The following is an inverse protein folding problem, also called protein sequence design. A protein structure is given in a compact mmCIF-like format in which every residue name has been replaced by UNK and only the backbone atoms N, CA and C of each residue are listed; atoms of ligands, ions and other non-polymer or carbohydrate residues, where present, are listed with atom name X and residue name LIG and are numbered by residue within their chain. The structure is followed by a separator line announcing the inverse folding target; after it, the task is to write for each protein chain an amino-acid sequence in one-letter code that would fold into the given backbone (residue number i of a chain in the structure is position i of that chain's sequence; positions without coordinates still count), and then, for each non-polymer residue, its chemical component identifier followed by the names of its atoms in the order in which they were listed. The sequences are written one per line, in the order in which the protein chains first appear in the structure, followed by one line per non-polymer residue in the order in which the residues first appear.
data_IF_958214620007
#
_entry.id   IF_958214620007
#
_cell.length_a   1.000
_cell.length_b   1.000
_cell.length_c   1.000
_cell.angle_alpha   90.00
_cell.angle_beta   90.00
_cell.angle_gamma   90.00
#
_symmetry.space_group_name_H-M   'P 1'
#
loop_
_entity.id
_entity.type
_entity.pdbx_description
1 polymer ?
#
# COMPACT_ATOMS: atom_id res chain seq x y z
N UNK A 1 -4.63 -6.39 18.68
CA UNK A 1 -3.52 -7.35 17.31
C UNK A 1 -3.77 -6.84 16.05
N UNK A 2 -3.20 -6.73 15.53
CA UNK A 2 -2.99 -6.46 13.68
C UNK A 2 -2.14 -7.69 12.95
N UNK A 3 -2.42 -7.89 12.07
CA UNK A 3 -1.75 -9.00 11.37
C UNK A 3 -2.76 -10.11 10.34
N UNK A 4 -1.96 -10.77 9.70
CA UNK A 4 -2.58 -11.78 8.67
C UNK A 4 -2.05 -13.05 8.49
N UNK A 5 -2.60 -13.78 8.78
CA UNK A 5 -2.14 -15.30 9.19
C UNK A 5 -2.66 -15.87 7.54
N UNK A 6 -1.78 -17.21 7.10
CA UNK A 6 -2.20 -17.83 6.26
C UNK A 6 -3.36 -18.47 6.46
N UNK A 7 -3.84 -19.61 5.64
CA UNK A 7 -4.72 -20.44 5.93
C UNK A 7 -4.04 -21.76 6.32
N UNK A 8 -4.68 -22.71 7.18
CA UNK A 8 -4.29 -23.76 7.86
C UNK A 8 -3.97 -23.45 9.29
N UNK A 9 -3.48 -21.81 9.51
CA UNK A 9 -2.78 -21.72 10.89
C UNK A 9 -3.60 -21.34 12.05
N UNK A 10 -3.21 -21.33 12.90
CA UNK A 10 -3.22 -21.45 14.29
C UNK A 10 -2.54 -19.92 14.71
N UNK A 11 -3.84 -19.06 15.26
CA UNK A 11 -3.70 -17.79 16.19
C UNK A 11 -3.77 -17.55 17.53
N UNK A 12 -3.12 -17.13 18.35
CA UNK A 12 -3.20 -17.17 20.02
C UNK A 12 -3.77 -15.63 20.03
N UNK A 13 -4.66 -15.75 20.66
CA UNK A 13 -5.18 -13.93 21.22
C UNK A 13 -5.10 -13.87 22.67
N UNK A 14 -4.33 -12.53 22.81
CA UNK A 14 -3.87 -12.71 24.35
C UNK A 14 -5.06 -11.32 25.33
N UNK A 15 -5.44 -11.30 26.09
CA UNK A 15 -6.06 -10.30 26.75
C UNK A 15 -5.46 -10.25 28.36
N UNK A 16 -4.74 -8.71 28.72
CA UNK A 16 -4.41 -8.88 29.70
C UNK A 16 -5.53 -7.74 30.63
N UNK A 17 -5.91 -8.23 31.66
CA UNK A 17 -7.03 -7.89 32.84
C UNK A 17 -5.79 -7.47 33.53
N UNK A 18 -6.22 -5.71 34.26
CA UNK A 18 -5.28 -5.32 35.54
C UNK A 18 -6.36 -5.35 36.63
N UNK A 19 -7.34 -5.86 36.89
CA UNK A 19 -8.48 -6.14 38.24
C UNK A 19 -7.83 -7.63 39.02
N UNK A 20 -7.49 -7.51 40.49
CA UNK A 20 -6.88 -8.14 41.18
C UNK A 20 -8.50 -9.47 41.25
N UNK A 21 -9.62 -8.98 40.73
CA UNK A 21 -10.49 -9.82 40.78
C UNK A 21 -11.07 -10.07 39.16
N UNK A 22 -10.19 -11.26 39.14
CA UNK A 22 -10.31 -11.99 37.50
C UNK A 22 -11.69 -12.14 37.31
N UNK A 23 -11.99 -12.30 35.77
CA UNK A 23 -13.31 -12.44 35.63
C UNK A 23 -13.96 -13.64 35.79
N UNK A 24 -15.51 -14.06 35.87
CA UNK A 24 -15.39 -15.37 36.45
C UNK A 24 -15.01 -16.35 34.82
N UNK A 25 -15.40 -15.70 33.77
CA UNK A 25 -15.94 -15.96 32.50
C UNK A 25 -15.29 -15.40 31.42
N UNK A 26 -13.90 -15.67 30.91
CA UNK A 26 -13.91 -14.41 30.03
C UNK A 26 -14.24 -15.74 28.29
N UNK A 27 -14.41 -14.60 27.08
CA UNK A 27 -14.16 -15.16 25.94
C UNK A 27 -13.63 -14.38 24.51
N UNK A 28 -13.43 -15.26 23.96
CA UNK A 28 -13.23 -14.61 22.71
C UNK A 28 -14.55 -14.72 21.71
N UNK A 29 -15.06 -13.95 21.19
CA UNK A 29 -16.23 -13.53 20.47
C UNK A 29 -15.39 -13.75 18.99
N UNK A 30 -15.45 -14.73 17.70
CA UNK A 30 -15.49 -14.48 16.44
C UNK A 30 -16.62 -14.25 15.78
N UNK A 31 -16.87 -13.60 14.67
CA UNK A 31 -17.42 -14.31 13.35
C UNK A 31 -16.60 -13.84 12.43
N UNK A 32 -17.64 -15.03 10.99
CA UNK A 32 -16.56 -15.16 10.06
C UNK A 32 -18.14 -14.86 8.84
N UNK A 33 -19.45 -15.01 9.38
CA UNK A 33 -20.49 -15.13 8.75
C UNK A 33 -21.33 -15.95 9.80
N UNK A 34 -20.69 -16.86 10.85
CA UNK A 34 -21.28 -17.54 11.76
C UNK A 34 -20.44 -17.12 12.96
N UNK A 35 -21.21 -17.22 14.29
CA UNK A 35 -20.73 -16.65 15.75
C UNK A 35 -20.20 -17.76 16.12
N UNK A 36 -18.66 -17.59 16.56
CA UNK A 36 -18.47 -18.66 17.60
C UNK A 36 -17.75 -17.83 19.16
N UNK A 37 -17.67 -18.51 20.35
CA UNK A 37 -17.15 -18.28 21.25
C UNK A 37 -16.40 -19.27 21.74
N UNK A 38 -15.33 -18.79 21.81
CA UNK A 38 -14.19 -19.55 22.36
C UNK A 38 -13.41 -19.57 23.95
N UNK A 39 -13.32 -20.38 24.83
CA UNK A 39 -12.85 -19.57 26.41
C UNK A 39 -11.88 -19.44 25.81
N UNK A 40 -11.40 -18.37 26.95
CA UNK A 40 -10.30 -18.10 27.48
C UNK A 40 -9.72 -18.38 28.32
N UNK A 41 -8.15 -19.26 28.48
CA UNK A 41 -7.87 -19.96 30.12
C UNK A 41 -6.85 -18.68 30.22
N UNK A 42 -6.83 -18.63 32.12
CA UNK A 42 -5.66 -18.37 32.12
C UNK A 42 -3.75 -18.26 31.95
N UNK A 43 -3.52 -17.98 31.57
CA UNK A 43 -2.00 -17.94 31.58
C UNK A 43 -1.04 -17.70 33.02
N UNK A 44 -1.20 -17.12 33.44
CA UNK A 44 -0.54 -16.47 35.19
C UNK A 44 -0.42 -15.00 34.52
N UNK A 45 0.40 -14.85 36.17
CA UNK A 45 0.55 -13.27 36.28
C UNK A 45 1.80 -12.76 35.96
N UNK A 46 1.99 -11.67 35.25
CA UNK A 46 2.63 -11.21 34.47
C UNK A 46 2.71 -9.36 35.04
N UNK A 47 3.96 -9.25 35.75
CA UNK A 47 3.92 -7.48 36.29
C UNK A 47 2.53 -6.85 36.90
N UNK A 48 2.30 -7.99 37.76
CA UNK A 48 0.90 -7.77 38.50
C UNK A 48 -0.33 -8.10 37.77
N UNK A 49 -0.25 -7.94 36.82
CA UNK A 49 -1.52 -8.34 35.62
C UNK A 49 -1.72 -10.06 35.26
N UNK A 50 -3.15 -10.34 35.04
CA UNK A 50 -3.67 -11.93 34.64
C UNK A 50 -3.48 -11.70 33.60
N UNK A 51 -3.21 -12.65 33.09
CA UNK A 51 -2.94 -12.71 30.93
C UNK A 51 -3.80 -14.15 30.80
N UNK A 52 -4.76 -13.61 30.07
CA UNK A 52 -5.64 -14.82 29.50
C UNK A 52 -5.45 -15.34 27.70
N UNK A 53 -5.56 -16.26 27.80
CA UNK A 53 -5.02 -16.75 26.23
C UNK A 53 -6.44 -17.46 25.28
N UNK A 54 -6.82 -17.44 24.02
CA UNK A 54 -7.36 -18.10 23.48
C UNK A 54 -6.78 -18.61 22.03
N UNK A 55 -6.78 -19.99 21.69
CA UNK A 55 -6.28 -20.32 20.32
C UNK A 55 -7.34 -21.24 19.94
N UNK A 56 -6.96 -20.15 18.32
CA UNK A 56 -8.24 -20.61 16.85
C UNK A 56 -7.55 -20.88 15.98
N UNK A 57 -8.00 -21.62 15.43
CA UNK A 57 -7.92 -22.01 13.99
C UNK A 57 -8.34 -21.08 12.87
N UNK A 58 -7.67 -20.57 11.78
CA UNK A 58 -8.05 -19.58 10.95
C UNK A 58 -9.09 -20.04 9.73
N UNK A 59 -8.79 -21.62 9.65
CA UNK A 59 -9.44 -22.33 8.39
C UNK A 59 -8.64 -22.39 7.68
N UNK A 60 -9.46 -23.25 6.17
CA UNK A 60 -8.62 -23.57 5.02
C UNK A 60 -8.86 -22.88 3.78
N UNK A 61 -9.60 -21.51 4.18
CA UNK A 61 -9.51 -20.38 2.69
C UNK A 61 -9.59 -19.35 3.00
N UNK A 62 -9.20 -18.27 2.55
CA UNK A 62 -8.44 -16.94 2.69
C UNK A 62 -10.19 -16.30 3.00
N UNK A 63 -9.96 -15.52 4.57
CA UNK A 63 -10.98 -14.86 4.68
C UNK A 63 -10.83 -13.59 5.30
N UNK A 64 -12.10 -12.95 6.15
CA UNK A 64 -11.58 -12.19 7.37
C UNK A 64 -12.65 -12.60 8.05
N UNK A 65 -11.62 -12.67 9.19
CA UNK A 65 -12.19 -12.85 10.38
C UNK A 65 -12.24 -11.53 11.27
N UNK A 66 -13.51 -11.55 12.19
CA UNK A 66 -13.84 -10.73 13.00
C UNK A 66 -13.98 -10.72 14.53
N UNK A 67 -12.88 -10.09 15.11
CA UNK A 67 -13.24 -10.68 16.74
C UNK A 67 -13.41 -9.68 17.72
N UNK A 68 -14.05 -10.11 19.10
CA UNK A 68 -13.35 -9.48 20.45
C UNK A 68 -13.93 -9.95 21.70
N UNK A 69 -13.28 -9.02 22.39
CA UNK A 69 -13.70 -9.90 23.80
C UNK A 69 -14.75 -9.65 24.76
N UNK A 70 -15.06 -10.82 25.33
CA UNK A 70 -16.52 -10.60 25.92
C UNK A 70 -16.58 -11.50 27.78
N UNK A 71 -17.04 -10.68 28.43
CA UNK A 71 -16.80 -11.40 30.03
C UNK A 71 -18.00 -10.74 30.87
N UNK A 72 -17.54 -12.06 31.78
CA UNK A 72 -19.03 -11.68 33.19
C UNK A 72 -18.55 -11.01 33.88
N UNK A 73 -18.46 -9.94 34.33
CA UNK A 73 -18.02 -8.87 35.29
C UNK A 73 -18.92 -8.25 36.18
N UNK A 74 -18.74 -8.62 37.75
CA UNK A 74 -19.51 -8.07 38.67
C UNK A 74 -21.06 -8.05 38.20
N UNK A 75 -20.73 -9.38 37.44
CA UNK A 75 -22.94 -9.46 37.25
C UNK A 75 -23.21 -8.65 36.01
N UNK A 76 -22.00 -7.84 35.64
CA UNK A 76 -22.69 -7.09 34.00
C UNK A 76 -21.81 -7.87 32.57
N UNK A 77 -22.41 -7.64 31.68
CA UNK A 77 -21.39 -8.28 30.50
C UNK A 77 -20.68 -7.56 30.14
N UNK A 78 -19.76 -7.25 30.10
CA UNK A 78 -18.31 -6.47 29.56
C UNK A 78 -18.14 -7.11 28.34
N UNK A 79 -17.68 -5.76 27.09
CA UNK A 79 -17.18 -6.42 26.23
C UNK A 79 -16.09 -5.47 26.09
N UNK A 80 -15.03 -5.64 24.93
CA UNK A 80 -13.90 -4.91 24.71
C UNK A 80 -13.76 -5.36 23.29
N UNK A 81 -13.97 -4.00 22.61
CA UNK A 81 -14.04 -4.20 20.80
C UNK A 81 -12.78 -3.20 20.37
N UNK A 82 -12.54 -3.05 18.91
CA UNK A 82 -11.92 -2.22 18.65
C UNK A 82 -12.42 -1.14 18.45
N UNK A 83 -11.78 0.12 18.17
CA UNK A 83 -12.33 2.02 18.26
C UNK A 83 -13.48 2.05 17.03
N UNK A 84 -14.70 3.01 17.09
CA UNK A 84 -15.52 2.94 16.68
C UNK A 84 -15.20 3.44 15.20
N UNK A 85 -14.04 3.56 14.63
CA UNK A 85 -13.60 4.71 13.48
C UNK A 85 -13.58 3.57 12.26
N UNK A 86 -14.01 2.35 12.77
CA UNK A 86 -14.89 1.20 11.91
C UNK A 86 -13.50 0.57 10.54
N UNK A 87 -12.11 1.19 11.18
CA UNK A 87 -10.70 0.22 10.60
C UNK A 87 -10.48 -0.86 10.64
N UNK A 88 -11.00 -1.10 11.85
CA UNK A 88 -10.76 -2.89 12.27
C UNK A 88 -9.37 -2.88 13.11
N UNK A 89 -9.24 -1.79 13.52
CA UNK A 89 -7.20 -2.22 14.29
C UNK A 89 -7.69 -1.25 15.33
N UNK A 90 -6.37 -0.64 15.86
CA UNK A 90 -6.37 -0.16 17.15
C UNK A 90 -6.16 -1.01 18.70
N UNK A 91 -6.09 0.49 19.55
CA UNK A 91 -6.22 -0.26 21.36
C UNK A 91 -7.42 -0.80 21.23
N UNK A 92 -7.66 -1.54 22.09
CA UNK A 92 -9.06 -2.15 22.79
C UNK A 92 -10.26 -1.24 23.59
N UNK A 93 -11.20 -0.95 23.19
CA UNK A 93 -12.12 -0.11 23.65
C UNK A 93 -12.84 -0.85 24.90
N UNK A 94 -13.28 -0.22 25.98
CA UNK A 94 -14.38 -1.03 26.77
C UNK A 94 -15.43 -0.89 26.34
N UNK A 95 -16.47 -1.40 26.24
CA UNK A 95 -17.87 -1.28 26.14
C UNK A 95 -17.95 -1.06 24.62
N UNK A 96 -16.84 -1.32 23.78
CA UNK A 96 -17.14 -1.25 21.55
C UNK A 96 -17.90 -2.68 21.31
N UNK A 97 -18.87 -2.17 20.72
CA UNK A 97 -19.48 -3.49 19.91
C UNK A 97 -18.45 -4.01 19.16
N UNK A 98 -17.68 -3.17 18.20
CA UNK A 98 -17.05 -3.07 16.94
C UNK A 98 -16.35 -4.37 17.66
N UNK A 99 -15.71 -5.13 15.88
CA UNK A 99 -14.91 -5.94 15.87
C UNK A 99 -13.48 -5.58 15.71
N UNK A 100 -11.69 -5.97 16.12
CA UNK A 100 -11.11 -6.40 15.39
C UNK A 100 -11.13 -7.05 13.86
N UNK A 101 -10.26 -7.00 13.33
CA UNK A 101 -10.26 -7.66 11.68
C UNK A 101 -8.88 -8.44 12.16
N UNK A 102 -8.99 -9.65 11.87
CA UNK A 102 -7.99 -10.90 11.37
C UNK A 102 -7.85 -11.03 10.10
N UNK A 103 -7.09 -11.00 8.55
CA UNK A 103 -6.53 -11.27 7.41
C UNK A 103 -6.23 -12.35 7.71
N UNK A 104 -7.02 -14.07 6.83
CA UNK A 104 -6.99 -15.02 6.77
C UNK A 104 -6.29 -14.60 4.73
N UNK A 105 -4.85 -14.88 4.66
CA UNK A 105 -4.05 -14.91 3.37
C UNK A 105 -3.98 -16.60 3.05
N UNK A 106 -4.40 -16.78 1.59
CA UNK A 106 -3.67 -18.39 1.11
C UNK A 106 -2.35 -18.67 1.30
N UNK A 107 -2.55 -19.59 1.90
CA UNK A 107 -0.89 -20.22 2.27
C UNK A 107 0.23 -20.29 1.12
N UNK A 108 -0.51 -20.48 -0.16
CA UNK A 108 0.08 -20.55 -1.55
C UNK A 108 0.74 -18.70 -1.78
N UNK A 109 -0.14 -17.90 -0.97
CA UNK A 109 0.94 -16.37 -1.53
C UNK A 109 1.73 -16.42 -1.00
N UNK A 110 2.37 -16.04 -2.32
CA UNK A 110 4.31 -15.55 -1.73
C UNK A 110 4.39 -14.16 -3.08
N UNK A 111 5.04 -13.37 -1.72
CA UNK A 111 5.91 -12.03 -2.12
C UNK A 111 7.23 -12.54 -2.73
N UNK A 112 7.21 -12.13 -4.53
CA UNK A 112 8.66 -12.39 -4.88
C UNK A 112 9.65 -12.04 -4.10
N UNK A 113 10.73 -12.31 -4.03
CA UNK A 113 12.00 -12.40 -3.37
C UNK A 113 12.56 -11.01 -3.79
N UNK A 114 12.72 -10.31 -5.04
CA UNK A 114 12.84 -8.95 -5.45
C UNK A 114 12.10 -8.00 -5.45
N UNK A 115 10.49 -8.45 -4.45
CA UNK A 115 9.93 -6.95 -4.17
C UNK A 115 9.64 -7.49 -2.78
N UNK A 116 9.57 -8.29 -1.94
CA UNK A 116 9.95 -8.76 -0.07
C UNK A 116 11.18 -7.95 0.05
N UNK A 117 12.66 -7.61 -0.33
CA UNK A 117 13.93 -7.49 0.31
C UNK A 117 14.11 -6.08 -0.90
N UNK A 118 13.64 -6.13 -1.45
CA UNK A 118 13.81 -4.19 -2.29
C UNK A 118 13.34 -3.18 -1.95
N UNK A 119 13.66 -2.17 -2.55
CA UNK A 119 13.55 -0.70 -2.62
C UNK A 119 13.23 -0.38 -3.88
N UNK A 120 11.47 -0.11 -3.60
CA UNK A 120 11.26 0.76 -4.76
C UNK A 120 11.04 2.23 -4.92
N UNK A 121 11.58 2.62 -5.92
CA UNK A 121 11.76 4.32 -6.12
C UNK A 121 10.36 4.75 -7.42
N UNK A 122 10.00 5.51 -6.52
CA UNK A 122 8.66 5.99 -7.00
C UNK A 122 9.33 7.18 -8.65
N UNK A 123 8.86 7.21 -10.11
CA UNK A 123 9.57 8.21 -10.39
C UNK A 123 8.10 9.16 -11.43
N UNK A 124 8.11 9.96 -11.17
CA UNK A 124 7.60 10.96 -11.96
C UNK A 124 8.02 11.03 -13.14
N UNK A 125 7.95 11.07 -14.52
CA UNK A 125 8.87 10.35 -15.46
C UNK A 125 9.28 12.30 -15.89
N UNK A 126 8.51 12.92 -16.04
CA UNK A 126 8.13 14.49 -16.67
C UNK A 126 9.22 15.18 -15.73
N UNK A 127 9.71 14.55 -14.05
CA UNK A 127 10.21 15.94 -13.53
C UNK A 127 11.29 14.83 -12.28
N UNK A 128 12.09 14.35 -13.49
CA UNK A 128 12.97 13.43 -13.19
C UNK A 128 14.54 13.90 -13.74
N UNK A 129 14.14 13.51 -15.09
CA UNK A 129 15.54 13.89 -15.97
C UNK A 129 15.04 13.60 -17.39
N UNK A 130 15.87 15.17 -17.94
CA UNK A 130 15.60 15.23 -19.33
C UNK A 130 16.95 13.99 -20.22
N UNK A 131 16.02 13.26 -20.63
CA UNK A 131 17.67 12.19 -21.55
C UNK A 131 18.27 12.87 -22.70
N UNK A 132 19.72 12.95 -22.51
CA UNK A 132 20.44 13.69 -24.23
C UNK A 132 20.30 13.24 -25.43
N UNK A 133 19.97 13.75 -26.42
CA UNK A 133 19.91 13.13 -27.87
C UNK A 133 18.48 13.44 -28.08
N UNK A 134 17.53 13.60 -26.98
CA UNK A 134 15.75 13.60 -26.95
C UNK A 134 15.27 15.05 -27.12
N UNK A 135 14.29 15.34 -27.97
CA UNK A 135 13.94 16.22 -28.19
C UNK A 135 12.32 16.37 -27.78
N UNK A 136 12.03 16.17 -26.42
CA UNK A 136 10.55 15.99 -25.78
C UNK A 136 9.74 17.05 -26.51
N UNK A 137 10.13 18.37 -27.06
CA UNK A 137 9.69 19.32 -27.50
C UNK A 137 9.20 19.07 -28.78
N UNK A 138 9.49 18.28 -29.72
CA UNK A 138 9.05 18.30 -31.02
C UNK A 138 7.69 17.23 -30.99
N UNK A 139 7.31 16.46 -29.95
CA UNK A 139 6.21 15.56 -29.46
C UNK A 139 5.23 16.20 -28.87
N UNK A 140 5.24 17.58 -28.74
CA UNK A 140 4.22 18.79 -28.28
C UNK A 140 3.19 18.35 -28.89
N UNK A 141 2.08 17.58 -28.97
CA UNK A 141 0.89 17.94 -29.60
C UNK A 141 0.36 19.21 -29.63
N UNK A 142 0.37 19.30 -31.49
CA UNK A 142 -0.01 20.41 -32.11
C UNK A 142 -1.80 21.09 -31.27
N UNK A 143 -1.44 22.10 -30.48
CA UNK A 143 -3.11 22.18 -30.24
C UNK A 143 -3.42 21.97 -28.50
N UNK A 144 -2.37 21.66 -27.93
CA UNK A 144 -2.38 21.54 -26.61
C UNK A 144 -1.77 22.97 -25.91
N UNK A 145 -2.06 23.76 -24.87
CA UNK A 145 -1.78 24.75 -24.19
C UNK A 145 -0.97 23.86 -23.52
N UNK A 146 0.73 23.58 -23.69
CA UNK A 146 1.61 23.08 -22.68
C UNK A 146 2.43 24.23 -22.48
N UNK A 147 3.13 24.56 -21.24
CA UNK A 147 4.01 25.21 -20.94
C UNK A 147 5.38 24.23 -20.60
N UNK A 148 6.39 24.95 -21.16
CA UNK A 148 7.83 23.86 -20.48
C UNK A 148 8.80 24.89 -20.08
N UNK A 149 8.68 23.79 -18.69
CA UNK A 149 10.16 24.66 -17.40
C UNK A 149 11.51 24.50 -18.81
N UNK A 150 11.88 25.71 -18.66
CA UNK A 150 13.96 25.60 -19.67
C UNK A 150 14.23 25.25 -18.30
N UNK A 151 14.33 25.67 -17.02
CA UNK A 151 15.10 26.03 -15.73
C UNK A 151 14.24 24.77 -14.83
N UNK A 152 15.14 23.48 -14.73
CA UNK A 152 14.72 22.49 -13.45
C UNK A 152 15.02 23.31 -12.57
N UNK A 153 15.48 24.51 -11.79
CA UNK A 153 15.03 25.18 -10.48
C UNK A 153 13.83 25.86 -10.52
N UNK A 154 13.08 26.23 -11.76
CA UNK A 154 11.79 26.92 -11.74
C UNK A 154 11.14 26.24 -10.82
N UNK A 155 9.80 26.85 -9.66
CA UNK A 155 9.01 26.20 -8.79
C UNK A 155 7.40 25.54 -10.17
N UNK A 156 7.47 24.36 -10.26
CA UNK A 156 5.89 23.85 -10.86
C UNK A 156 5.21 24.80 -10.36
N UNK A 157 4.37 25.27 -11.04
CA UNK A 157 2.94 26.39 -11.27
C UNK A 157 1.65 25.46 -11.02
N UNK A 158 0.57 26.09 -10.35
CA UNK A 158 -0.48 25.41 -10.64
C UNK A 158 -1.30 26.27 -11.02
N UNK A 159 -1.46 25.96 -12.50
CA UNK A 159 -2.85 26.38 -13.22
C UNK A 159 -4.14 26.12 -13.45
N UNK A 160 -5.24 27.18 -12.69
CA UNK A 160 -5.76 26.38 -12.49
C UNK A 160 -7.21 27.11 -12.99
N UNK A 161 -8.10 26.24 -13.83
CA UNK A 161 -9.01 27.18 -14.44
C UNK A 161 -10.07 28.13 -13.53
N UNK A 162 -10.82 28.92 -14.20
CA UNK A 162 -12.12 29.98 -13.16
C UNK A 162 -12.87 28.45 -12.82
N UNK A 163 -13.43 27.43 -13.20
CA UNK A 163 -14.00 26.33 -12.32
C UNK A 163 -13.19 25.86 -11.26
N UNK A 164 -12.08 25.79 -11.00
CA UNK A 164 -11.25 25.08 -10.24
C UNK A 164 -10.48 24.34 -10.63
N UNK A 165 -10.84 24.14 -11.87
CA UNK A 165 -10.06 22.75 -12.09
C UNK A 165 -8.61 23.07 -12.56
N UNK A 166 -7.23 21.88 -12.34
CA UNK A 166 -6.35 22.16 -12.22
C UNK A 166 -5.62 21.60 -14.02
N UNK A 167 -5.25 22.30 -14.77
CA UNK A 167 -5.10 22.21 -16.14
C UNK A 167 -3.59 21.31 -16.23
N UNK A 168 -3.12 21.03 -15.23
CA UNK A 168 -1.49 19.98 -14.92
C UNK A 168 -1.06 20.42 -16.58
N UNK A 169 -0.37 20.99 -16.79
CA UNK A 169 -0.18 21.33 -17.81
C UNK A 169 1.27 22.14 -18.60
N UNK A 170 1.62 22.36 -17.06
CA UNK A 170 3.24 22.65 -17.00
C UNK A 170 4.40 21.34 -17.09
N UNK A 171 5.39 21.03 -18.15
CA UNK A 171 6.09 20.21 -18.28
C UNK A 171 7.41 20.49 -17.67
N UNK A 172 8.55 19.57 -17.30
CA UNK A 172 9.63 19.75 -17.33
C UNK A 172 10.85 18.95 -18.16
N UNK A 173 9.86 18.22 -19.15
CA UNK A 173 10.59 17.32 -20.02
C UNK A 173 11.14 16.66 -19.76
N UNK A 174 10.89 15.66 -18.60
CA UNK A 174 11.78 14.43 -17.90
C UNK A 174 11.20 13.24 -18.92
N UNK A 175 12.02 12.24 -19.47
CA UNK A 175 11.70 10.94 -20.34
C UNK A 175 12.72 9.95 -19.91
N UNK A 176 11.86 8.67 -21.09
CA UNK A 176 12.09 7.16 -20.39
C UNK A 176 13.72 7.13 -20.85
N UNK A 177 14.41 8.26 -21.49
CA UNK A 177 15.66 8.38 -22.02
C UNK A 177 16.54 8.61 -20.81
N UNK A 178 16.35 10.03 -20.38
CA UNK A 178 16.52 10.63 -19.12
C UNK A 178 16.92 9.63 -17.92
N UNK A 179 15.46 8.56 -17.90
CA UNK A 179 15.30 7.47 -16.54
C UNK A 179 16.44 6.47 -17.01
N UNK A 180 16.85 6.37 -18.06
CA UNK A 180 17.37 5.18 -18.46
C UNK A 180 19.21 5.68 -18.38
N UNK A 181 19.17 6.47 -18.43
CA UNK A 181 20.72 7.36 -18.17
C UNK A 181 21.23 7.13 -16.56
N UNK A 182 20.03 7.26 -15.75
CA UNK A 182 20.44 7.02 -14.65
C UNK A 182 20.36 5.77 -13.70
N UNK A 183 19.60 4.83 -14.92
CA UNK A 183 19.79 3.84 -14.15
C UNK A 183 21.17 3.36 -13.55
N UNK A 184 22.82 3.58 -13.54
CA UNK A 184 23.57 3.36 -12.83
C UNK A 184 23.46 3.73 -11.85
N UNK A 185 22.77 5.50 -11.65
CA UNK A 185 22.51 6.44 -10.24
C UNK A 185 21.85 5.48 -8.88
N UNK A 186 20.51 4.45 -9.91
CA UNK A 186 19.71 4.55 -8.69
C UNK A 186 20.39 2.92 -8.40
N UNK A 187 21.05 2.47 -9.36
CA UNK A 187 21.64 1.09 -8.96
C UNK A 187 22.34 1.63 -7.31
N UNK A 188 23.36 2.49 -7.65
CA UNK A 188 24.05 2.92 -6.47
C UNK A 188 23.26 3.18 -5.28
N UNK A 189 22.39 3.94 -5.98
CA UNK A 189 21.22 3.72 -4.06
C UNK A 189 20.76 2.81 -3.83
N UNK A 190 20.75 1.84 -4.64
CA UNK A 190 19.97 0.19 -3.52
C UNK A 190 18.71 -0.05 -4.31
N UNK A 191 18.21 0.91 -5.62
CA UNK A 191 16.90 0.18 -5.93
C UNK A 191 16.78 -1.24 -6.38
N UNK A 192 15.63 -1.30 -6.15
CA UNK A 192 15.39 -2.53 -6.80
C UNK A 192 14.21 -3.12 -7.86
N UNK A 193 12.74 -1.96 -7.84
CA UNK A 193 12.25 -1.75 -8.19
C UNK A 193 12.04 -0.36 -8.73
N UNK A 194 11.79 -0.27 -10.23
CA UNK A 194 11.41 1.17 -10.62
C UNK A 194 9.82 1.32 -10.74
N UNK A 195 9.14 2.14 -10.11
CA UNK A 195 7.63 2.44 -10.07
C UNK A 195 7.53 3.61 -10.50
N UNK A 196 7.00 3.57 -11.89
CA UNK A 196 6.56 4.84 -12.82
C UNK A 196 5.23 4.80 -12.42
N UNK A 197 4.84 6.42 -12.47
CA UNK A 197 3.82 7.08 -12.26
C UNK A 197 2.89 6.88 -13.71
N UNK A 198 1.64 7.02 -14.09
CA UNK A 198 1.64 6.51 -15.40
C UNK A 198 2.22 7.33 -16.85
N UNK A 199 2.73 6.18 -17.79
CA UNK A 199 3.88 7.06 -18.81
C UNK A 199 2.61 7.08 -20.39
N UNK A 200 1.69 6.53 -20.51
CA UNK A 200 0.88 6.28 -21.28
C UNK A 200 0.26 7.55 -22.03
N UNK A 201 -0.21 7.70 -22.81
CA UNK A 201 -0.85 8.80 -23.85
C UNK A 201 -1.71 9.54 -23.19
N UNK A 202 -1.27 10.76 -22.64
CA UNK A 202 -3.01 11.37 -21.71
C UNK A 202 -2.36 12.78 -22.09
N UNK A 203 -3.22 13.78 -21.58
CA UNK A 203 -3.05 15.62 -21.58
C UNK A 203 -2.47 15.74 -20.46
N UNK A 204 -2.34 15.30 -19.51
CA UNK A 204 -1.87 16.28 -18.09
C UNK A 204 -0.38 15.53 -18.18
N UNK A 205 0.49 16.31 -17.53
CA UNK A 205 1.83 16.03 -16.57
C UNK A 205 1.88 14.70 -16.23
N UNK A 206 1.12 14.61 -15.20
CA UNK A 206 0.89 13.48 -13.77
C UNK A 206 0.43 12.36 -14.86
N UNK A 207 -0.49 12.48 -16.24
CA UNK A 207 -0.80 11.20 -17.37
C UNK A 207 -1.89 10.43 -16.45
N UNK A 208 -2.52 10.95 -14.97
CA UNK A 208 -3.22 9.59 -14.29
C UNK A 208 -4.82 9.79 -15.49
N UNK A 209 -4.37 11.08 -16.59
CA UNK A 209 -6.20 11.34 -17.52
C UNK A 209 -5.71 10.26 -18.50
N UNK A 210 -4.86 8.78 -18.73
CA UNK A 210 -5.13 8.19 -19.76
C UNK A 210 -6.18 7.63 -20.61
N UNK A 211 -5.98 8.09 -21.98
CA UNK A 211 -6.27 8.11 -23.13
C UNK A 211 -6.16 6.50 -23.76
N UNK A 212 -5.18 6.42 -24.11
CA UNK A 212 -4.83 4.98 -24.28
C UNK A 212 -3.33 4.30 -23.77
N UNK A 213 -3.86 2.89 -22.72
CA UNK A 213 -2.73 2.56 -22.52
C UNK A 213 -1.75 1.11 -23.78
N UNK A 214 -1.97 1.42 -24.58
CA UNK A 214 -1.15 0.73 -26.03
C UNK A 214 -0.36 1.46 -26.41
N UNK A 215 0.19 2.61 -26.07
CA UNK A 215 0.76 3.94 -26.38
C UNK A 215 1.53 4.50 -25.30
N UNK A 216 2.87 4.17 -25.26
CA UNK A 216 3.76 5.25 -24.73
C UNK A 216 3.45 6.78 -24.79
N UNK A 217 3.11 7.67 -24.20
CA UNK A 217 2.54 9.15 -24.69
C UNK A 217 4.35 9.85 -25.13
N UNK A 218 4.12 10.46 -26.27
CA UNK A 218 5.40 10.76 -27.26
C UNK A 218 6.22 11.84 -26.66
N UNK A 219 5.63 12.48 -25.48
CA UNK A 219 6.88 13.57 -24.37
C UNK A 219 8.08 12.48 -24.00
N UNK A 220 7.52 11.20 -23.32
CA UNK A 220 8.30 10.59 -23.10
C UNK A 220 9.36 9.88 -23.33
N UNK A 221 8.99 9.23 -24.80
CA UNK A 221 9.88 8.48 -25.95
C UNK A 221 8.77 7.81 -26.48
N UNK A 222 9.03 6.55 -26.66
CA UNK A 222 8.30 5.59 -27.66
C UNK A 222 8.20 3.80 -27.07
N UNK A 223 7.85 2.99 -27.27
CA UNK A 223 7.65 1.74 -26.68
C UNK A 223 9.22 1.07 -26.69
N UNK A 224 10.03 1.67 -28.02
CA UNK A 224 11.24 0.70 -28.00
C UNK A 224 11.86 1.72 -27.08
N UNK A 225 11.82 2.62 -26.96
CA UNK A 225 12.75 3.40 -25.63
C UNK A 225 12.22 2.75 -24.20
N UNK A 226 11.17 2.51 -23.66
CA UNK A 226 10.38 1.92 -22.69
C UNK A 226 11.09 0.25 -22.84
N UNK A 227 11.15 -0.32 -24.07
CA UNK A 227 12.08 -1.91 -24.42
C UNK A 227 13.13 -1.30 -24.16
N UNK A 228 14.49 -0.53 -24.13
CA UNK A 228 15.70 -0.48 -23.85
C UNK A 228 15.74 -0.07 -22.65
N UNK A 229 14.58 0.81 -21.80
CA UNK A 229 15.08 1.35 -20.34
C UNK A 229 14.49 0.13 -19.55
N UNK A 230 14.04 -1.19 -19.76
CA UNK A 230 13.59 -2.25 -19.21
C UNK A 230 14.28 -3.59 -18.93
N UNK A 231 15.11 -3.68 -20.54
CA UNK A 231 16.23 -4.46 -20.67
C UNK A 231 17.48 -3.78 -20.09
N UNK A 232 17.72 -3.08 -20.01
CA UNK A 232 19.33 -2.08 -19.28
C UNK A 232 19.14 -2.36 -17.98
N UNK A 233 17.62 -1.88 -17.23
CA UNK A 233 16.81 -2.49 -15.87
C UNK A 233 17.41 -3.68 -15.63
N UNK A 234 16.81 -4.59 -16.05
CA UNK A 234 16.96 -6.25 -15.48
C UNK A 234 18.49 -6.03 -15.84
N UNK A 235 19.56 -5.69 -16.70
CA UNK A 235 20.70 -6.08 -16.54
C UNK A 235 21.13 -5.81 -15.35
N UNK A 236 20.63 -4.59 -14.59
CA UNK A 236 21.50 -4.09 -13.32
C UNK A 236 20.74 -4.70 -12.31
N UNK A 237 19.29 -5.35 -12.57
CA UNK A 237 18.74 -6.53 -11.10
C UNK A 237 18.09 -5.81 -10.98
N UNK A 238 17.10 -5.08 -11.86
CA UNK A 238 16.00 -3.99 -11.20
C UNK A 238 14.78 -4.18 -11.97
N UNK A 239 13.70 -4.16 -11.40
CA UNK A 239 12.24 -4.55 -11.98
C UNK A 239 12.03 -3.45 -12.62
N UNK A 240 11.17 -3.23 -13.60
CA UNK A 240 9.38 -2.00 -13.53
C UNK A 240 8.58 -2.31 -13.39
N UNK A 241 7.71 -1.29 -12.42
CA UNK A 241 6.28 -1.38 -12.40
C UNK A 241 5.91 0.08 -12.97
N UNK A 242 4.83 -0.57 -13.88
CA UNK A 242 4.12 0.70 -14.24
C UNK A 242 2.46 0.97 -14.06
N UNK A 243 2.21 2.32 -13.21
CA UNK A 243 0.95 2.48 -12.91
C UNK A 243 0.12 2.40 -13.85
N UNK A 244 -1.01 1.69 -13.62
CA UNK A 244 -2.10 1.81 -14.11
C UNK A 244 -3.40 2.56 -13.28
N UNK A 245 -4.40 2.98 -13.99
CA UNK A 245 -5.39 4.22 -13.36
C UNK A 245 -6.81 3.39 -13.87
#
# INVERSE_FOLDING_TARGET
PRGAWATGGQVRLRLTVEDEQAPVELFLRVWNGDERRYPMRPLGLKDGRMIYEAQIGVGDKPRLLWYRFECEYKGEHVVLGAPGDHTGCGEGVMGSEESFQLTVYDAAYDTPAWMRDGVMYQIMVDRFCHGEGTDALMHAKDGQNIILHEDWNEMPFLNIAENGDNFANDFFGGNLEGVRQKLPYLKQLGVSVLYFNPIFCARTNHKYDTSDYRRVDPMFGDEQALARLCKEAEALGMRVMLDGV
#
